data_IF_654818140645
#
_entry.id   IF_654818140645
#
_cell.length_a   1.000
_cell.length_b   1.000
_cell.length_c   1.000
_cell.angle_alpha   90.00
_cell.angle_beta   90.00
_cell.angle_gamma   90.00
#
_symmetry.space_group_name_H-M   'P 1'
#
loop_
_entity.id
_entity.type
_entity.pdbx_description
1 polymer ?
#
# COMPACT_ATOMS: atom_id res chain seq x y z
N UNK A 1 -20.36 -20.04 40.38
CA UNK A 1 -21.11 -19.12 39.77
C UNK A 1 -21.09 -18.73 39.05
N UNK A 2 -22.67 -19.20 37.55
CA UNK A 2 -22.57 -18.85 36.28
C UNK A 2 -23.03 -17.42 36.11
N UNK A 3 -22.26 -16.66 35.72
CA UNK A 3 -22.52 -15.49 35.20
C UNK A 3 -23.55 -16.07 33.72
N UNK A 4 -24.91 -15.99 33.52
CA UNK A 4 -25.50 -15.59 32.42
C UNK A 4 -25.23 -14.58 31.21
N UNK A 5 -23.81 -15.18 31.10
CA UNK A 5 -23.75 -13.98 29.47
C UNK A 5 -25.23 -13.48 29.02
N UNK A 6 -25.80 -12.32 29.16
CA UNK A 6 -27.33 -12.39 28.15
C UNK A 6 -27.43 -11.62 27.88
N UNK A 7 -26.76 -10.77 27.82
CA UNK A 7 -26.49 -9.26 26.76
C UNK A 7 -25.69 -9.20 25.86
N UNK A 8 -25.25 -9.56 24.66
CA UNK A 8 -25.27 -9.18 23.08
C UNK A 8 -25.41 -7.80 22.61
N UNK A 9 -24.35 -7.13 22.68
CA UNK A 9 -25.00 -5.45 22.17
C UNK A 9 -24.94 -5.54 20.73
N UNK A 10 -24.86 -6.56 19.91
CA UNK A 10 -24.59 -6.87 18.42
C UNK A 10 -25.87 -7.28 18.20
N UNK A 11 -26.67 -6.39 17.41
CA UNK A 11 -28.07 -6.88 17.17
C UNK A 11 -28.09 -6.67 15.39
N UNK A 12 -27.63 -8.23 15.20
CA UNK A 12 -27.40 -8.45 13.39
C UNK A 12 -28.96 -8.14 12.71
N UNK A 13 -29.00 -7.12 11.42
CA UNK A 13 -30.01 -7.14 10.88
C UNK A 13 -29.92 -7.94 10.01
N UNK A 14 -30.88 -8.21 9.45
CA UNK A 14 -31.48 -8.77 8.32
C UNK A 14 -30.82 -8.53 6.98
N UNK A 15 -30.32 -6.78 6.55
CA UNK A 15 -29.75 -6.72 5.61
C UNK A 15 -28.57 -7.53 4.99
N UNK A 16 -28.08 -6.78 3.68
CA UNK A 16 -27.38 -7.18 2.84
C UNK A 16 -25.87 -6.62 3.79
N UNK A 17 -24.42 -6.80 4.26
CA UNK A 17 -23.54 -6.53 5.15
C UNK A 17 -22.27 -6.44 4.35
N UNK A 18 -21.72 -5.75 4.50
CA UNK A 18 -20.06 -5.89 4.45
C UNK A 18 -19.13 -5.39 5.96
N UNK A 19 -18.30 -6.44 5.92
CA UNK A 19 -17.14 -5.96 7.16
C UNK A 19 -15.87 -5.59 6.80
N UNK A 20 -15.44 -4.60 7.41
CA UNK A 20 -14.30 -3.76 6.88
C UNK A 20 -13.29 -4.20 7.73
N UNK A 21 -12.66 -4.62 8.10
CA UNK A 21 -11.13 -4.65 9.23
C UNK A 21 -10.53 -3.32 8.94
N UNK A 22 -10.34 -2.49 10.03
CA UNK A 22 -9.28 -1.54 10.22
C UNK A 22 -7.85 -1.62 10.58
N UNK A 23 -7.01 -0.80 10.44
CA UNK A 23 -5.56 -1.12 10.62
C UNK A 23 -5.04 -1.56 11.92
N UNK A 24 -5.78 -1.55 12.95
CA UNK A 24 -5.34 -1.98 14.27
C UNK A 24 -5.10 -0.82 15.37
N UNK A 25 -3.54 -1.15 16.00
CA UNK A 25 -3.06 -0.33 16.85
C UNK A 25 -2.05 0.38 15.23
N UNK A 26 -1.96 2.00 15.49
CA UNK A 26 -0.61 2.32 14.87
C UNK A 26 0.85 1.64 14.83
N UNK A 27 1.40 1.83 13.89
CA UNK A 27 2.68 0.81 13.69
C UNK A 27 3.68 1.94 13.00
N UNK A 28 4.94 1.98 13.72
CA UNK A 28 5.69 2.55 12.62
C UNK A 28 5.31 1.92 10.78
N UNK A 29 5.94 2.54 9.76
CA UNK A 29 5.48 2.38 8.93
C UNK A 29 3.49 2.01 8.65
N UNK A 30 3.01 2.16 9.44
CA UNK A 30 1.19 2.24 9.19
C UNK A 30 0.85 3.59 9.52
N UNK A 31 0.45 4.24 8.64
CA UNK A 31 0.24 5.60 8.96
C UNK A 31 -1.42 5.64 8.82
N UNK A 32 -2.03 6.90 8.92
CA UNK A 32 -3.79 7.41 9.05
C UNK A 32 -4.47 7.14 7.61
N UNK A 33 -3.75 7.13 7.21
CA UNK A 33 -4.41 7.07 5.61
C UNK A 33 -4.80 5.31 5.05
N UNK A 34 -4.49 4.64 6.12
CA UNK A 34 -5.36 2.97 6.10
C UNK A 34 -6.62 3.74 6.64
N UNK A 35 -7.05 4.30 7.40
CA UNK A 35 -7.84 4.29 8.13
C UNK A 35 -8.85 5.41 7.63
N UNK A 36 -8.23 6.38 6.84
CA UNK A 36 -8.72 6.90 5.65
C UNK A 36 -9.49 5.83 4.57
N UNK A 37 -8.74 4.87 3.96
CA UNK A 37 -9.35 4.29 3.04
C UNK A 37 -10.57 3.46 3.95
N UNK A 38 -10.28 2.67 5.07
CA UNK A 38 -11.61 2.23 5.55
C UNK A 38 -12.98 2.98 6.21
N UNK A 39 -13.00 4.20 6.48
CA UNK A 39 -13.83 5.55 6.39
C UNK A 39 -14.31 5.30 5.18
N UNK A 40 -13.62 5.71 4.49
CA UNK A 40 -14.50 6.03 3.03
C UNK A 40 -15.54 4.67 2.11
N UNK A 41 -14.61 4.03 2.46
CA UNK A 41 -15.14 2.72 2.33
C UNK A 41 -16.47 2.51 3.11
N UNK A 42 -16.64 2.48 4.45
CA UNK A 42 -17.68 2.85 5.19
C UNK A 42 -19.02 3.29 4.64
N UNK A 43 -18.80 4.75 4.40
CA UNK A 43 -19.29 5.60 3.99
C UNK A 43 -19.81 5.45 2.27
N UNK A 44 -19.18 5.08 1.30
CA UNK A 44 -19.40 4.62 0.16
C UNK A 44 -20.33 3.41 0.01
N UNK A 45 -20.13 2.18 0.52
CA UNK A 45 -21.25 0.86 0.82
C UNK A 45 -22.53 1.07 1.46
N UNK A 46 -22.34 1.94 2.34
CA UNK A 46 -23.66 2.91 3.24
C UNK A 46 -24.61 3.30 1.88
N UNK A 47 -23.90 4.29 1.71
CA UNK A 47 -24.66 5.73 0.26
C UNK A 47 -25.24 3.70 -0.88
N UNK A 48 -24.85 2.71 -1.16
CA UNK A 48 -24.69 1.87 -2.04
C UNK A 48 -25.75 0.70 -1.37
N UNK A 49 -26.17 0.93 -0.46
CA UNK A 49 -27.51 0.18 0.45
C UNK A 49 -26.96 -0.74 1.39
N UNK A 50 -25.35 -1.21 1.19
CA UNK A 50 -25.24 -2.00 2.13
C UNK A 50 -24.98 -2.09 3.64
N UNK A 51 -25.30 -3.05 4.84
CA UNK A 51 -25.12 -2.15 6.36
C UNK A 51 -23.67 -2.55 6.15
N UNK A 52 -22.66 -1.65 7.05
CA UNK A 52 -21.37 -1.44 7.23
C UNK A 52 -21.25 -1.69 8.52
N UNK A 53 -20.53 -3.20 8.96
CA UNK A 53 -19.78 -3.28 10.05
C UNK A 53 -18.13 -2.92 10.16
N UNK A 54 -17.59 -2.27 10.89
CA UNK A 54 -16.27 -1.91 10.98
C UNK A 54 -15.40 -2.57 12.23
N UNK A 55 -14.60 -3.03 12.21
CA UNK A 55 -13.91 -4.21 12.71
C UNK A 55 -12.38 -3.09 13.12
N UNK A 56 -12.32 -2.72 14.30
CA UNK A 56 -10.78 -2.18 14.56
C UNK A 56 -10.84 -1.86 15.93
N UNK A 57 -9.70 -1.22 16.65
CA UNK A 57 -9.28 -1.35 18.01
C UNK A 57 -8.45 0.16 18.37
N UNK A 58 -8.39 0.89 17.38
CA UNK A 58 -7.44 2.02 17.62
C UNK A 58 -8.49 3.41 18.11
N UNK A 59 -8.56 3.88 19.19
CA UNK A 59 -9.54 4.76 19.55
C UNK A 59 -8.95 6.44 19.42
N UNK A 60 -7.69 6.21 18.38
CA UNK A 60 -7.39 7.46 17.92
C UNK A 60 -7.77 7.67 16.36
N UNK A 61 -8.29 6.56 15.45
CA UNK A 61 -9.06 6.68 14.17
C UNK A 61 -10.29 7.04 14.08
N UNK A 62 -11.13 7.37 12.94
CA UNK A 62 -12.10 8.11 13.14
C UNK A 62 -13.11 6.42 12.26
N UNK A 63 -12.18 5.39 11.99
CA UNK A 63 -13.19 4.02 11.59
C UNK A 63 -13.51 4.06 12.89
N UNK A 64 -12.80 4.10 14.10
CA UNK A 64 -13.67 3.61 15.21
C UNK A 64 -14.48 4.53 16.73
N UNK A 65 -15.49 6.13 15.13
CA UNK A 65 -16.38 6.53 15.86
C UNK A 65 -17.63 6.24 15.53
N UNK A 66 -19.02 6.23 16.21
CA UNK A 66 -19.85 5.84 16.43
C UNK A 66 -21.13 5.50 15.17
N UNK A 67 -20.41 6.99 14.36
CA UNK A 67 -21.13 7.74 13.21
C UNK A 67 -20.99 6.98 11.37
N UNK A 68 -19.66 6.20 11.83
CA UNK A 68 -18.50 6.27 10.69
C UNK A 68 -19.51 4.80 10.19
N UNK A 69 -19.56 3.75 10.41
CA UNK A 69 -20.12 2.52 9.91
C UNK A 69 -21.65 2.50 10.91
N UNK A 70 -22.31 1.39 10.31
CA UNK A 70 -23.96 1.17 10.79
C UNK A 70 -23.36 0.25 12.17
N UNK A 71 -22.39 -0.60 12.02
CA UNK A 71 -22.20 -1.09 13.41
C UNK A 71 -20.37 -1.14 13.47
N UNK A 72 -20.11 -0.94 14.37
CA UNK A 72 -18.59 -0.97 15.19
C UNK A 72 -18.41 -2.12 16.27
N UNK A 73 -17.45 -3.11 15.98
CA UNK A 73 -16.73 -3.64 16.99
C UNK A 73 -15.24 -3.60 17.45
N UNK A 74 -15.13 -2.85 18.38
CA UNK A 74 -14.24 -2.08 18.94
C UNK A 74 -13.01 -3.41 19.65
N UNK A 75 -12.59 -4.84 19.05
CA UNK A 75 -12.08 -5.50 18.93
C UNK A 75 -10.73 -6.02 18.25
N UNK A 76 -9.29 -6.20 18.87
CA UNK A 76 -8.66 -6.89 18.35
C UNK A 76 -8.94 -7.65 17.02
N UNK A 77 -7.74 -7.15 15.43
CA UNK A 77 -7.91 -7.69 14.74
C UNK A 77 -6.81 -8.93 15.02
N UNK A 78 -7.56 -10.26 15.55
CA UNK A 78 -7.46 -11.47 15.65
C UNK A 78 -8.13 -12.46 15.22
N UNK A 79 -7.60 -13.40 14.61
CA UNK A 79 -8.41 -14.37 14.25
C UNK A 79 -9.94 -15.18 15.04
N UNK A 80 -9.41 -15.36 15.96
CA UNK A 80 -10.21 -15.56 16.95
C UNK A 80 -11.38 -14.69 17.12
N UNK A 81 -11.32 -13.41 17.20
CA UNK A 81 -12.40 -12.18 17.71
C UNK A 81 -13.08 -11.87 16.26
N UNK A 82 -12.46 -12.14 14.97
CA UNK A 82 -12.98 -11.62 13.74
C UNK A 82 -13.77 -12.59 13.43
N UNK A 83 -13.06 -14.34 13.34
CA UNK A 83 -14.34 -15.17 13.46
C UNK A 83 -15.40 -15.05 14.12
N UNK A 84 -15.56 -14.97 15.52
CA UNK A 84 -16.63 -14.89 16.19
C UNK A 84 -17.62 -13.44 15.84
N UNK A 85 -17.05 -12.67 15.74
CA UNK A 85 -17.92 -11.60 15.31
C UNK A 85 -18.33 -11.72 13.58
N UNK A 86 -17.85 -12.12 12.81
CA UNK A 86 -18.52 -12.96 11.81
C UNK A 86 -19.62 -13.94 11.31
N UNK A 87 -19.54 -14.79 12.47
CA UNK A 87 -20.56 -16.01 12.97
C UNK A 87 -21.69 -15.41 13.48
N UNK A 88 -21.54 -14.36 15.01
CA UNK A 88 -22.52 -13.68 15.48
C UNK A 88 -22.89 -12.77 14.10
N UNK A 89 -22.39 -11.96 13.00
CA UNK A 89 -23.04 -11.21 11.89
C UNK A 89 -24.08 -12.30 11.24
N UNK A 90 -23.71 -13.40 10.68
CA UNK A 90 -24.19 -14.03 9.77
C UNK A 90 -25.22 -14.85 10.58
N UNK A 91 -25.59 -14.66 11.70
CA UNK A 91 -26.78 -15.04 12.45
C UNK A 91 -28.51 -14.50 11.51
N UNK A 92 -28.05 -13.50 11.17
CA UNK A 92 -29.29 -12.61 10.41
C UNK A 92 -28.55 -11.78 9.40
N UNK A 93 -29.49 -12.09 8.15
CA UNK A 93 -29.45 -11.65 6.95
C UNK A 93 -28.14 -11.92 5.91
N UNK A 94 -27.79 -11.57 5.30
CA UNK A 94 -26.22 -11.76 4.43
C UNK A 94 -25.21 -11.10 4.26
N UNK A 95 -24.12 -11.71 4.66
CA UNK A 95 -22.67 -11.20 4.76
C UNK A 95 -22.52 -11.43 2.88
N UNK A 96 -22.06 -10.26 2.72
CA UNK A 96 -21.55 -10.13 0.88
C UNK A 96 -19.70 -10.31 1.05
N UNK A 97 -19.32 -9.85 2.20
CA UNK A 97 -18.16 -9.70 2.18
C UNK A 97 -17.03 -9.56 3.03
N UNK A 98 -15.90 -9.64 3.23
CA UNK A 98 -14.79 -8.86 4.51
C UNK A 98 -13.91 -8.27 3.49
N UNK A 99 -13.86 -6.75 2.98
CA UNK A 99 -12.63 -6.34 3.06
C UNK A 99 -11.53 -6.09 4.30
N UNK A 100 -10.52 -6.63 3.63
CA UNK A 100 -8.93 -6.91 4.22
C UNK A 100 -8.15 -6.06 3.73
N UNK A 101 -8.30 -5.63 2.47
CA UNK A 101 -7.41 -4.52 1.62
C UNK A 101 -6.99 -3.25 2.33
N UNK A 102 -7.69 -2.26 3.20
CA UNK A 102 -7.59 -1.02 3.52
C UNK A 102 -7.05 -1.05 4.54
N UNK A 103 -7.09 -2.01 5.77
CA UNK A 103 -6.60 -1.34 6.82
C UNK A 103 -4.98 -1.43 6.86
N UNK A 104 -4.31 -1.58 6.08
CA UNK A 104 -2.68 -2.28 5.34
C UNK A 104 -2.29 -3.50 5.90
N UNK A 105 -1.33 -4.01 6.43
CA UNK A 105 -0.29 -5.75 6.61
C UNK A 105 -1.64 -5.84 7.37
N UNK A 106 -2.42 -5.53 8.70
CA UNK A 106 -2.78 -5.96 10.32
C UNK A 106 -3.50 -6.95 9.41
N UNK A 107 -4.87 -6.18 8.87
CA UNK A 107 -5.88 -7.23 8.31
C UNK A 107 -5.22 -8.12 6.89
N UNK A 108 -4.40 -7.80 6.58
CA UNK A 108 -4.06 -8.78 5.37
C UNK A 108 -3.52 -10.34 5.88
N UNK A 109 -2.89 -10.27 6.92
CA UNK A 109 -2.43 -11.56 7.70
C UNK A 109 -3.41 -12.43 8.07
N UNK A 110 -4.45 -11.91 7.79
CA UNK A 110 -5.71 -12.61 8.48
C UNK A 110 -6.91 -13.55 7.12
N UNK A 111 -6.26 -12.91 5.98
CA UNK A 111 -7.21 -13.19 4.37
C UNK A 111 -6.92 -14.85 4.73
N UNK A 112 -6.31 -15.30 4.85
CA UNK A 112 -5.87 -17.05 4.09
C UNK A 112 -6.67 -17.61 5.52
N UNK A 113 -6.76 -16.90 6.70
CA UNK A 113 -7.20 -17.81 7.98
C UNK A 113 -8.87 -17.84 7.76
N UNK A 114 -9.33 -16.59 7.36
CA UNK A 114 -11.31 -15.78 7.15
C UNK A 114 -11.44 -16.88 5.79
N UNK A 115 -10.73 -17.09 4.52
CA UNK A 115 -11.31 -18.00 3.51
C UNK A 115 -10.90 -19.34 4.05
N UNK A 116 -10.31 -19.65 4.47
CA UNK A 116 -9.81 -21.26 5.27
C UNK A 116 -11.18 -21.74 6.01
N UNK A 117 -11.18 -20.32 6.74
CA UNK A 117 -13.19 -20.82 7.68
C UNK A 117 -14.33 -20.79 6.65
N UNK A 118 -14.35 -20.38 5.54
CA UNK A 118 -15.26 -20.00 4.43
C UNK A 118 -15.97 -18.88 4.68
N UNK A 119 -15.26 -18.14 5.57
CA UNK A 119 -15.54 -16.40 4.96
C UNK A 119 -15.48 -16.12 3.78
N UNK A 120 -16.54 -15.09 2.75
CA UNK A 120 -16.05 -14.50 1.42
C UNK A 120 -15.32 -13.22 1.88
N UNK A 121 -13.89 -13.36 0.90
CA UNK A 121 -13.35 -11.99 1.14
C UNK A 121 -13.81 -11.62 -0.26
N UNK A 122 -14.09 -10.38 -0.24
CA UNK A 122 -14.26 -9.48 -1.43
C UNK A 122 -13.17 -8.36 -1.45
N UNK A 123 -12.71 -8.24 -2.97
CA UNK A 123 -11.58 -7.91 -3.44
C UNK A 123 -10.23 -8.22 -4.44
N UNK A 124 -9.49 -8.38 -4.22
CA UNK A 124 -8.17 -9.29 -4.44
C UNK A 124 -8.28 -10.46 -3.75
N UNK A 125 -7.94 -11.53 -4.11
CA UNK A 125 -8.08 -12.67 -3.43
C UNK A 125 -6.96 -13.20 -2.59
N UNK A 126 -6.94 -13.81 -1.53
CA UNK A 126 -5.90 -14.23 -0.70
C UNK A 126 -5.19 -14.87 -1.68
N UNK A 127 -5.29 -15.68 -2.62
CA UNK A 127 -4.39 -16.41 -3.73
C UNK A 127 -3.61 -14.96 -4.05
N UNK A 128 -4.25 -13.82 -4.59
CA UNK A 128 -3.14 -12.82 -5.55
C UNK A 128 -2.38 -12.11 -4.43
N UNK A 129 -2.86 -11.83 -3.43
CA UNK A 129 -2.41 -11.27 -2.58
C UNK A 129 -1.01 -11.89 -1.70
N UNK A 130 -0.91 -13.38 -1.44
CA UNK A 130 0.16 -14.10 -0.91
C UNK A 130 1.23 -13.96 -2.46
N UNK A 131 0.56 -14.18 -3.58
CA UNK A 131 1.50 -14.15 -4.75
C UNK A 131 2.21 -13.29 -4.46
N UNK A 132 1.87 -11.72 -4.81
CA UNK A 132 2.19 -10.47 -4.58
C UNK A 132 3.66 -10.40 -3.25
N UNK A 133 3.37 -11.47 -1.65
CA UNK A 133 4.00 -11.47 -0.96
C UNK A 133 5.11 -12.27 -0.96
N UNK A 134 4.68 -13.20 -1.23
CA UNK A 134 5.73 -14.72 -2.19
C UNK A 134 6.63 -14.10 -2.88
N UNK A 135 8.46 -14.28 -2.18
CA UNK A 135 9.40 -13.21 -3.04
C UNK A 135 9.49 -14.41 -4.17
N UNK A 136 9.35 -15.97 -4.15
CA UNK A 136 9.87 -16.73 -4.96
C UNK A 136 8.84 -17.02 -6.15
N UNK A 137 7.62 -16.90 -5.67
CA UNK A 137 6.29 -16.73 -6.04
C UNK A 137 6.16 -15.85 -6.96
N UNK A 138 6.83 -14.42 -6.89
CA UNK A 138 6.73 -13.40 -7.61
C UNK A 138 7.46 -12.95 -8.24
N UNK A 139 8.85 -13.67 -7.89
CA UNK A 139 9.97 -13.18 -8.93
C UNK A 139 9.77 -14.25 -10.59
N UNK A 140 9.17 -15.26 -10.22
CA UNK A 140 8.66 -16.07 -11.27
C UNK A 140 7.70 -15.25 -12.03
N UNK A 141 6.64 -15.13 -11.42
CA UNK A 141 5.65 -13.92 -12.13
C UNK A 141 6.42 -12.99 -12.94
N UNK A 142 7.29 -11.92 -11.95
CA UNK A 142 8.22 -10.83 -12.82
C UNK A 142 9.13 -11.14 -14.49
N UNK A 143 9.69 -12.36 -13.81
CA UNK A 143 10.54 -13.08 -15.05
C UNK A 143 9.29 -13.40 -16.11
N UNK A 144 7.82 -14.18 -15.80
CA UNK A 144 7.56 -14.78 -16.80
C UNK A 144 6.68 -13.44 -17.48
N UNK A 145 6.83 -12.43 -16.94
CA UNK A 145 6.36 -11.03 -17.57
C UNK A 145 7.35 -10.10 -18.06
N UNK A 146 8.49 -10.70 -18.19
CA UNK A 146 9.79 -10.03 -18.71
C UNK A 146 9.76 -8.59 -17.97
N UNK A 147 9.95 -8.33 -16.75
CA UNK A 147 9.67 -6.90 -15.69
C UNK A 147 11.55 -7.53 -15.10
N UNK A 148 11.62 -5.97 -14.86
CA UNK A 148 13.42 -5.62 -14.18
C UNK A 148 12.91 -5.72 -13.21
N UNK A 149 13.84 -6.66 -12.06
CA UNK A 149 13.77 -6.12 -10.38
C UNK A 149 15.70 -5.79 -10.39
N UNK A 150 15.65 -5.59 -9.33
CA UNK A 150 17.07 -5.17 -8.44
C UNK A 150 17.99 -6.68 -8.45
N UNK A 151 18.64 -6.93 -9.23
CA UNK A 151 19.75 -8.07 -8.00
C UNK A 151 19.25 -8.46 -7.12
N UNK A 152 18.70 -10.03 -6.52
CA UNK A 152 18.78 -10.17 -5.11
C UNK A 152 18.91 -11.32 -4.84
N UNK A 153 19.18 -11.72 -3.16
CA UNK A 153 19.50 -13.14 -2.63
C UNK A 153 18.95 -12.56 -1.39
N UNK A 154 18.92 -14.05 -0.78
CA UNK A 154 18.33 -14.36 0.47
C UNK A 154 19.21 -15.39 1.05
N UNK A 155 19.51 -15.15 2.33
CA UNK A 155 20.71 -15.99 3.04
C UNK A 155 20.17 -16.11 4.78
N UNK A 156 20.24 -17.35 4.90
CA UNK A 156 19.28 -17.63 6.45
C UNK A 156 20.75 -17.42 7.37
N UNK A 157 21.93 -17.57 6.93
CA UNK A 157 23.21 -17.18 7.91
C UNK A 157 24.03 -16.45 7.31
N UNK A 158 24.94 -15.61 8.33
CA UNK A 158 25.81 -14.40 7.66
C UNK A 158 26.50 -15.07 6.49
N UNK A 159 27.25 -16.47 6.84
CA UNK A 159 27.87 -16.71 5.36
C UNK A 159 27.20 -16.67 4.24
N UNK A 160 25.81 -17.54 4.11
CA UNK A 160 25.17 -17.67 2.99
C UNK A 160 24.96 -16.07 2.23
N UNK A 161 24.95 -14.74 3.12
CA UNK A 161 24.39 -14.09 2.78
C UNK A 161 25.91 -13.28 1.86
N UNK A 162 26.68 -13.24 2.96
CA UNK A 162 28.24 -13.05 2.70
C UNK A 162 29.01 -13.29 0.87
N UNK A 163 28.14 -14.84 0.84
CA UNK A 163 28.83 -15.33 -0.24
C UNK A 163 28.37 -15.22 -1.38
N UNK A 164 26.89 -14.34 -1.15
CA UNK A 164 26.01 -14.11 -2.46
C UNK A 164 26.12 -12.97 -2.71
N UNK A 165 26.54 -12.03 -1.85
CA UNK A 165 26.88 -10.26 -1.81
C UNK A 165 28.15 -10.37 -3.37
N UNK A 166 29.34 -10.89 -3.47
CA UNK A 166 30.36 -10.77 -4.33
C UNK A 166 28.93 -11.37 -6.11
N UNK A 167 28.24 -11.89 -5.85
CA UNK A 167 27.46 -11.86 -7.46
C UNK A 167 26.22 -10.95 -7.83
N UNK A 168 26.02 -10.01 -6.89
CA UNK A 168 24.93 -9.15 -6.89
C UNK A 168 26.01 -7.60 -6.97
N UNK A 169 27.26 -8.02 -6.60
CA UNK A 169 27.89 -6.36 -6.53
C UNK A 169 27.23 -5.50 -5.59
N UNK A 170 28.64 -4.58 -4.94
CA UNK A 170 27.79 -3.00 -4.08
C UNK A 170 27.94 -1.83 -5.07
N UNK A 171 26.66 -0.74 -4.58
CA UNK A 171 26.04 -0.82 -2.82
C UNK A 171 25.27 -1.93 -2.86
N UNK A 172 24.78 -2.63 -2.05
CA UNK A 172 23.85 -3.65 -1.21
C UNK A 172 22.77 -3.05 -0.77
N UNK A 173 21.47 -2.80 -0.80
CA UNK A 173 20.51 -2.88 0.66
C UNK A 173 20.38 -4.20 0.84
N UNK A 174 20.49 -4.20 2.71
CA UNK A 174 20.53 -5.19 3.62
C UNK A 174 19.39 -5.07 4.62
N UNK A 175 18.67 -5.88 4.31
CA UNK A 175 17.29 -5.86 5.57
C UNK A 175 16.50 -7.42 5.77
N UNK A 176 16.51 -7.66 6.77
CA UNK A 176 15.83 -8.70 7.55
C UNK A 176 14.42 -8.72 7.11
N UNK A 177 14.07 -9.95 7.10
CA UNK A 177 12.96 -10.44 6.63
C UNK A 177 11.48 -10.49 6.84
N UNK A 178 11.61 -10.07 8.25
CA UNK A 178 10.03 -10.19 9.13
C UNK A 178 9.92 -8.70 10.21
N UNK A 179 10.62 -7.68 9.08
CA UNK A 179 10.37 -6.34 9.93
C UNK A 179 9.45 -5.20 8.78
N UNK A 180 9.09 -4.39 10.01
CA UNK A 180 8.00 -3.47 9.31
C UNK A 180 8.54 -2.19 9.17
N UNK A 181 8.29 -1.28 8.03
CA UNK A 181 8.63 0.55 8.01
C UNK A 181 9.94 0.34 7.79
N UNK A 182 11.10 -0.63 7.30
CA UNK A 182 12.49 -0.71 7.23
C UNK A 182 13.23 -0.52 8.16
N UNK A 183 12.84 -1.18 9.08
CA UNK A 183 13.43 -1.45 10.84
C UNK A 183 14.48 -1.93 10.06
N UNK A 184 15.74 -1.92 10.89
CA UNK A 184 17.32 -2.58 10.56
C UNK A 184 17.60 -2.68 8.67
N UNK A 185 16.87 -1.94 8.16
CA UNK A 185 17.51 -1.90 6.65
C UNK A 185 18.96 -1.14 6.38
N UNK A 186 19.79 -1.08 5.98
CA UNK A 186 21.07 -0.26 5.65
C UNK A 186 21.72 -0.83 4.39
N UNK A 187 22.23 0.40 3.43
CA UNK A 187 22.84 0.22 2.85
C UNK A 187 24.33 0.40 3.19
N UNK A 188 24.47 -0.97 2.61
CA UNK A 188 26.35 -1.50 2.55
C UNK A 188 27.18 -1.40 0.81
N UNK A 189 28.53 -0.68 1.49
CA UNK A 189 29.28 -0.09 0.30
C UNK A 189 30.47 -1.02 -0.18
N UNK A 190 30.58 -1.76 0.73
CA UNK A 190 31.95 -3.08 0.71
C UNK A 190 31.42 -3.90 1.51
N UNK A 191 32.52 -5.26 1.37
CA UNK A 191 32.34 -6.33 2.12
C UNK A 191 32.57 -6.30 3.92
N UNK A 192 33.48 -5.58 4.02
CA UNK A 192 34.20 -5.24 5.48
C UNK A 192 32.33 -4.80 6.24
N UNK A 193 31.75 -4.01 5.75
CA UNK A 193 30.48 -2.95 6.49
C UNK A 193 29.39 -3.99 6.35
N UNK A 194 29.50 -4.75 5.23
CA UNK A 194 28.49 -5.91 4.98
C UNK A 194 28.37 -7.26 5.89
N UNK A 195 29.97 -7.95 6.11
CA UNK A 195 30.26 -8.73 7.05
C UNK A 195 30.16 -8.31 8.76
N UNK A 196 30.51 -7.00 8.98
CA UNK A 196 29.86 -6.57 10.46
C UNK A 196 28.33 -6.16 10.78
N UNK A 197 27.47 -5.67 9.31
CA UNK A 197 26.58 -5.89 9.75
C UNK A 197 25.05 -6.93 9.53
N UNK A 198 25.67 -8.29 8.91
CA UNK A 198 25.12 -8.91 9.18
C UNK A 198 25.21 -10.29 10.17
N UNK A 199 26.12 -10.52 10.70
CA UNK A 199 26.82 -10.65 12.29
C UNK A 199 25.81 -9.48 13.52
N UNK A 200 26.06 -8.41 13.06
CA UNK A 200 24.87 -7.76 14.20
C UNK A 200 23.24 -7.94 14.07
N UNK A 201 23.07 -8.58 12.84
CA UNK A 201 21.47 -8.71 12.80
C UNK A 201 21.10 -9.91 13.32
N UNK A 202 22.30 -10.95 12.71
CA UNK A 202 22.15 -12.49 13.18
C UNK A 202 22.12 -12.29 14.69
N UNK A 203 23.09 -11.58 15.47
CA UNK A 203 22.53 -11.51 16.88
C UNK A 203 21.74 -11.01 17.29
N UNK A 204 20.53 -9.60 17.05
CA UNK A 204 19.60 -9.12 16.87
C UNK A 204 18.54 -9.91 16.91
N UNK A 205 17.77 -10.58 15.71
CA UNK A 205 16.84 -10.85 15.15
C UNK A 205 16.92 -12.32 15.31
N UNK A 206 18.21 -13.07 15.37
CA UNK A 206 18.42 -14.55 15.32
C UNK A 206 18.47 -15.16 14.00
N UNK A 207 18.38 -16.43 13.88
CA UNK A 207 18.79 -17.03 12.74
C UNK A 207 16.86 -17.17 11.23
N UNK A 208 16.62 -15.57 11.07
CA UNK A 208 15.68 -15.44 10.40
C UNK A 208 16.30 -15.06 8.85
N UNK A 209 15.86 -15.32 7.88
CA UNK A 209 16.87 -14.66 6.96
C UNK A 209 16.81 -13.39 6.69
N UNK A 210 17.79 -13.30 6.19
CA UNK A 210 18.65 -11.49 5.25
C UNK A 210 18.49 -11.90 4.48
N UNK A 211 17.32 -10.65 3.41
CA UNK A 211 17.75 -9.69 2.35
C UNK A 211 18.70 -9.26 1.99
N UNK A 212 19.51 -9.51 0.62
CA UNK A 212 20.25 -8.24 0.06
C UNK A 212 19.95 -8.37 -1.34
N UNK A 213 19.82 -6.65 -1.64
CA UNK A 213 19.32 -6.34 -2.82
C UNK A 213 19.67 -5.01 -3.26
N UNK A 214 20.60 -5.47 -5.13
CA UNK A 214 21.59 -4.32 -5.42
C UNK A 214 20.85 -3.18 -5.22
N UNK A 215 21.23 -2.14 -4.52
CA UNK A 215 21.02 -0.46 -4.78
C UNK A 215 20.93 0.39 -5.85
N UNK A 216 19.64 0.75 -6.25
CA UNK A 216 19.78 1.26 -6.90
C UNK A 216 20.23 3.21 -6.90
N UNK A 217 21.66 2.76 -6.64
CA UNK A 217 22.19 4.47 -6.41
C UNK A 217 21.48 5.51 -8.25
N UNK A 218 21.23 6.21 -7.35
CA UNK A 218 21.00 8.03 -8.55
C UNK A 218 19.77 7.10 -8.97
N UNK A 219 19.19 6.39 -8.32
CA UNK A 219 17.82 6.03 -9.41
C UNK A 219 16.74 6.89 -8.71
N UNK A 220 15.78 7.49 -9.62
CA UNK A 220 14.63 8.17 -9.23
C UNK A 220 13.59 7.17 -8.70
N UNK A 221 12.98 7.25 -7.80
CA UNK A 221 12.00 6.28 -7.34
C UNK A 221 10.54 6.84 -7.62
N UNK A 222 9.26 5.75 -8.10
CA UNK A 222 8.49 6.51 -8.29
C UNK A 222 7.05 5.49 -7.76
N UNK A 223 6.29 5.95 -6.95
CA UNK A 223 5.26 5.16 -6.67
C UNK A 223 3.99 4.94 -7.46
N UNK A 224 3.23 3.90 -7.80
CA UNK A 224 2.04 4.49 -8.40
C UNK A 224 0.63 3.79 -7.69
N UNK A 225 -0.32 4.14 -8.01
CA UNK A 225 -1.72 4.02 -7.70
C UNK A 225 -2.16 3.83 -8.71
N UNK A 226 -3.09 2.72 -8.90
CA UNK A 226 -3.84 2.07 -9.35
C UNK A 226 -5.13 1.62 -9.00
N UNK A 227 -6.35 1.38 -9.49
CA UNK A 227 -7.91 0.70 -9.40
C UNK A 227 -8.39 -0.28 -10.63
N UNK A 228 -8.69 -1.36 -10.21
CA UNK A 228 -9.24 -2.44 -10.89
C UNK A 228 -10.10 -2.83 -10.78
N UNK A 229 -11.33 -2.72 -12.08
CA UNK A 229 -12.43 -4.04 -11.99
C UNK A 229 -12.13 -5.28 -12.63
N UNK A 230 -10.43 -5.41 -12.69
CA UNK A 230 -9.85 -7.15 -13.62
C UNK A 230 -10.36 -6.52 -15.03
N UNK A 231 -11.50 -6.23 -15.48
CA UNK A 231 -11.54 -5.73 -17.05
C UNK A 231 -11.37 -3.99 -17.26
N UNK A 232 -11.40 -3.38 -16.72
CA UNK A 232 -10.43 -2.16 -16.43
C UNK A 232 -9.80 -1.40 -15.23
N UNK A 233 -8.89 -0.65 -16.02
CA UNK A 233 -7.65 -0.13 -14.80
C UNK A 233 -7.35 1.40 -15.04
N UNK A 234 -7.36 1.64 -14.01
CA UNK A 234 -7.18 3.33 -14.32
C UNK A 234 -6.07 3.13 -13.65
N UNK A 235 -4.99 3.46 -14.16
CA UNK A 235 -3.92 4.31 -13.41
C UNK A 235 -4.13 5.69 -12.83
N UNK A 236 -4.12 5.68 -11.79
CA UNK A 236 -4.48 7.14 -10.80
C UNK A 236 -3.74 8.02 -10.82
N UNK A 237 -2.42 7.95 -10.25
CA UNK A 237 -1.18 8.37 -10.52
C UNK A 237 -0.15 7.97 -10.27
N UNK A 238 1.20 8.49 -11.12
CA UNK A 238 2.27 8.07 -10.99
C UNK A 238 2.96 9.63 -10.22
N UNK A 239 3.46 8.93 -9.00
CA UNK A 239 3.92 9.64 -8.31
C UNK A 239 5.25 9.78 -8.36
N UNK A 240 6.31 10.79 -8.79
CA UNK A 240 7.76 10.74 -8.39
C UNK A 240 8.61 11.32 -7.44
N UNK A 241 9.18 10.90 -6.72
CA UNK A 241 9.95 11.26 -5.36
C UNK A 241 10.74 12.38 -5.77
N UNK A 242 11.25 13.10 -4.68
CA UNK A 242 12.00 14.42 -5.07
C UNK A 242 13.11 13.48 -4.33
N UNK A 243 13.56 13.20 -3.10
CA UNK A 243 14.28 12.16 -2.24
C UNK A 243 14.88 11.61 -3.55
N UNK A 244 16.36 11.10 -2.73
CA UNK A 244 17.40 10.50 -3.31
C UNK A 244 16.73 8.89 -3.27
N UNK A 245 17.22 8.07 -4.06
CA UNK A 245 16.54 6.23 -3.98
C UNK A 245 17.03 6.03 -2.57
N UNK A 246 16.19 4.78 -1.64
CA UNK A 246 16.78 4.51 -0.75
C UNK A 246 16.20 5.34 0.60
N UNK A 247 15.41 6.03 0.32
CA UNK A 247 14.94 6.99 1.54
C UNK A 247 13.39 6.09 1.75
N UNK A 248 12.75 6.35 2.82
CA UNK A 248 11.46 5.05 2.96
C UNK A 248 10.22 6.37 2.20
N UNK A 249 9.61 5.47 1.34
CA UNK A 249 8.57 6.19 0.55
C UNK A 249 7.63 6.90 1.47
N UNK A 250 7.17 6.85 2.52
CA UNK A 250 6.76 7.55 3.87
C UNK A 250 7.32 8.94 4.39
N UNK A 251 8.68 8.70 3.99
CA UNK A 251 9.78 10.24 3.97
C UNK A 251 9.78 11.28 3.34
N UNK A 252 9.84 10.18 2.10
CA UNK A 252 9.81 11.36 0.53
C UNK A 252 8.78 12.55 0.42
N UNK A 253 9.25 12.88 0.29
CA UNK A 253 8.15 13.93 -0.66
C UNK A 253 8.01 13.79 -2.44
N UNK A 254 7.15 13.81 -3.09
CA UNK A 254 6.86 13.49 -3.89
C UNK A 254 6.09 14.46 -4.93
N UNK A 255 6.14 13.94 -5.94
CA UNK A 255 5.20 15.02 -7.12
C UNK A 255 4.06 14.49 -8.20
N UNK A 256 2.97 14.87 -8.79
CA UNK A 256 1.99 14.35 -9.19
C UNK A 256 1.52 15.70 -9.88
N UNK A 257 1.70 15.53 -11.40
CA UNK A 257 2.16 14.30 -12.10
C UNK A 257 3.80 14.47 -11.94
N UNK A 258 4.35 13.66 -12.36
CA UNK A 258 6.03 13.38 -12.54
C UNK A 258 6.38 14.84 -13.31
N UNK A 259 7.62 15.60 -12.60
CA UNK A 259 8.36 16.60 -12.51
C UNK A 259 9.41 16.44 -13.84
N UNK A 260 10.26 15.17 -13.56
CA UNK A 260 11.04 15.00 -14.50
C UNK A 260 11.25 13.97 -15.48
N UNK A 261 10.35 12.81 -15.29
CA UNK A 261 9.95 11.58 -16.05
C UNK A 261 9.65 11.68 -17.29
N UNK A 262 10.64 11.56 -18.59
CA UNK A 262 10.25 11.51 -19.89
C UNK A 262 8.49 10.48 -19.89
N UNK A 263 7.91 11.12 -20.78
CA UNK A 263 6.55 10.72 -21.14
C UNK A 263 6.67 9.11 -21.73
N UNK A 264 7.92 8.83 -22.36
CA UNK A 264 8.20 7.51 -22.59
C UNK A 264 8.29 6.47 -21.15
N UNK A 265 9.26 6.75 -20.35
CA UNK A 265 9.06 6.52 -19.17
C UNK A 265 8.14 6.20 -18.50
N UNK A 266 7.00 7.15 -18.34
CA UNK A 266 5.91 6.86 -17.94
C UNK A 266 4.70 6.05 -18.56
N UNK A 267 4.28 5.48 -19.69
CA UNK A 267 4.30 5.16 -20.81
C UNK A 267 4.86 3.27 -20.39
N UNK A 268 5.77 3.42 -19.62
CA UNK A 268 6.33 2.42 -19.82
C UNK A 268 6.48 1.85 -17.99
N UNK A 269 6.16 2.48 -17.41
CA UNK A 269 5.78 2.47 -15.88
C UNK A 269 3.90 1.88 -16.23
N UNK A 270 3.00 2.79 -16.93
CA UNK A 270 1.60 2.64 -16.96
C UNK A 270 1.35 1.05 -17.32
N UNK A 271 2.01 0.95 -18.64
CA UNK A 271 2.10 -0.31 -19.14
C UNK A 271 2.35 -1.67 -18.06
N UNK A 272 3.60 -1.54 -17.47
CA UNK A 272 3.84 -2.43 -16.67
C UNK A 272 2.80 -2.20 -15.48
N UNK A 273 2.66 -1.45 -14.54
CA UNK A 273 1.24 -1.47 -13.88
C UNK A 273 0.03 -2.03 -14.52
N UNK A 274 -0.41 -1.94 -15.08
CA UNK A 274 -1.84 -2.23 -15.97
C UNK A 274 -1.45 -4.13 -16.12
N UNK A 275 0.24 -4.56 -16.38
CA UNK A 275 0.57 -5.79 -16.60
C UNK A 275 0.10 -6.21 -15.35
N UNK A 276 0.82 -6.10 -14.36
CA UNK A 276 0.78 -6.05 -13.06
C UNK A 276 -0.86 -6.59 -12.49
N UNK A 277 -1.41 -5.11 -12.51
CA UNK A 277 -2.64 -5.51 -12.01
C UNK A 277 -3.86 -6.77 -12.76
N UNK A 278 -3.43 -6.86 -13.83
CA UNK A 278 -4.31 -7.50 -14.57
C UNK A 278 -3.27 -9.34 -13.99
N UNK A 279 -1.98 -9.38 -14.23
CA UNK A 279 -1.20 -11.31 -13.70
C UNK A 279 -2.23 -11.01 -12.21
N UNK A 280 -1.98 -10.58 -11.30
CA UNK A 280 -2.19 -10.12 -10.21
C UNK A 280 -3.88 -10.24 -10.14
N UNK A 281 -4.31 -10.41 -11.43
CA UNK A 281 -6.63 -10.30 -11.01
C UNK A 281 -7.01 -9.13 -9.92
N UNK A 282 -6.56 -8.51 -9.99
CA UNK A 282 -6.06 -6.78 -8.77
C UNK A 282 -7.90 -6.79 -8.94
N UNK A 283 -8.74 -6.66 -8.05
CA UNK A 283 -9.83 -6.31 -7.29
C UNK A 283 -9.93 -5.06 -6.42
N UNK A 284 -10.29 -4.09 -6.89
CA UNK A 284 -9.83 -2.46 -5.99
C UNK A 284 -8.78 -2.12 -6.35
N UNK A 285 -7.76 -1.62 -5.54
CA UNK A 285 -6.66 -0.69 -4.93
C UNK A 285 -5.65 -1.48 -5.15
N UNK A 286 -4.66 -1.31 -5.81
CA UNK A 286 -3.13 -1.35 -5.79
C UNK A 286 -2.15 -0.35 -6.28
N UNK A 287 -0.88 -0.83 -5.37
CA UNK A 287 0.40 0.22 -5.32
C UNK A 287 1.57 -0.87 -5.94
N UNK A 288 2.21 0.02 -6.95
CA UNK A 288 3.18 -0.43 -6.95
C UNK A 288 4.60 0.58 -7.15
N UNK A 289 5.64 0.01 -6.30
CA UNK A 289 6.69 1.14 -6.25
C UNK A 289 7.56 0.73 -7.52
N UNK A 290 8.71 1.77 -8.21
CA UNK A 290 9.47 1.78 -9.04
C UNK A 290 10.70 2.45 -8.69
N UNK A 291 11.54 1.66 -9.34
CA UNK A 291 12.47 2.76 -9.25
C UNK A 291 13.04 2.83 -10.97
N UNK A 292 13.92 4.30 -10.64
CA UNK A 292 14.25 4.26 -12.73
C UNK A 292 15.62 4.94 -12.44
N UNK A 293 16.24 4.28 -13.33
CA UNK A 293 18.11 4.13 -13.51
C UNK A 293 17.93 4.02 -14.95
N UNK A 294 19.17 5.21 -15.58
CA UNK A 294 19.76 5.22 -16.91
C UNK A 294 18.78 4.30 -17.61
N UNK A 295 17.38 5.28 -17.72
CA UNK A 295 16.09 4.86 -18.65
C UNK A 295 15.60 3.80 -18.59
N UNK A 296 16.03 3.31 -17.47
CA UNK A 296 15.50 1.85 -17.44
C UNK A 296 14.25 1.78 -16.45
N UNK A 297 13.45 1.41 -16.40
CA UNK A 297 12.53 0.41 -15.28
C UNK A 297 12.54 -0.39 -14.78
N UNK A 298 12.44 -0.32 -13.65
CA UNK A 298 12.90 -1.58 -12.21
C UNK A 298 11.82 -1.72 -11.21
N UNK A 299 11.00 -2.79 -11.38
CA UNK A 299 10.19 -3.11 -10.46
C UNK A 299 10.54 -3.24 -8.74
N UNK A 300 10.34 -2.29 -7.68
CA UNK A 300 10.37 -2.62 -6.62
C UNK A 300 9.88 -3.34 -5.57
N UNK A 301 8.34 -3.11 -5.40
CA UNK A 301 7.45 -3.97 -4.62
C UNK A 301 5.74 -3.76 -5.32
N UNK A 302 5.28 -4.44 -5.18
CA UNK A 302 3.69 -4.73 -5.60
C UNK A 302 3.07 -4.84 -4.32
N UNK A 303 1.95 -3.87 -4.26
CA UNK A 303 1.45 -4.13 -3.05
C UNK A 303 -0.41 -3.93 -3.47
N UNK A 304 -1.34 -5.67 -3.57
CA UNK A 304 -2.42 -5.37 -4.17
C UNK A 304 -3.62 -5.32 -3.11
N UNK A 305 -3.15 -3.57 -2.23
CA UNK A 305 -4.12 -3.11 -1.30
C UNK A 305 -4.18 -1.69 -1.64
N UNK A 306 -4.73 -0.90 -0.48
CA UNK A 306 -4.42 0.67 -0.53
C UNK A 306 -2.84 0.46 0.21
N UNK A 307 -2.59 2.34 -0.06
CA UNK A 307 -1.35 2.69 -0.24
C UNK A 307 -1.54 3.97 1.09
N UNK A 308 -0.29 4.15 1.49
CA UNK A 308 -0.73 5.71 1.95
C UNK A 308 -0.79 6.96 1.06
N UNK A 309 -0.79 7.18 -0.02
CA UNK A 309 -0.53 7.74 -0.86
C UNK A 309 -1.76 7.75 -1.44
N UNK A 310 -2.93 7.30 -1.36
CA UNK A 310 -4.40 6.80 -1.49
C UNK A 310 -5.22 8.01 -1.56
N UNK A 311 -5.03 8.86 -0.35
CA UNK A 311 -5.37 10.25 0.11
C UNK A 311 -4.86 11.38 -0.94
N UNK A 312 -3.48 11.86 -0.94
CA UNK A 312 -2.90 12.35 -1.96
C UNK A 312 -3.31 12.16 -2.91
N UNK A 313 -3.85 11.04 -4.08
CA UNK A 313 -4.24 10.76 -5.10
C UNK A 313 -4.81 11.19 -5.85
N UNK A 314 -6.12 10.75 -4.57
CA UNK A 314 -7.74 10.86 -4.79
C UNK A 314 -7.77 12.77 -4.61
N UNK A 315 -7.58 13.57 -4.16
CA UNK A 315 -7.40 14.74 -3.74
C UNK A 315 -6.61 15.41 -4.63
N UNK A 316 -5.55 14.67 -5.33
CA UNK A 316 -5.07 15.75 -6.19
C UNK A 316 -5.90 15.70 -7.56
N UNK A 317 -5.96 14.06 -7.99
CA UNK A 317 -7.18 13.91 -9.50
C UNK A 317 -8.28 14.23 -9.40
N UNK A 318 -9.36 14.86 -8.09
CA UNK A 318 -10.47 15.15 -7.84
C UNK A 318 -11.33 13.90 -8.16
N UNK A 319 -10.98 12.32 -8.00
CA UNK A 319 -11.22 11.22 -8.01
C UNK A 319 -11.87 10.49 -6.69
N UNK A 320 -12.56 10.36 -6.03
CA UNK A 320 -12.45 8.98 -4.45
C UNK A 320 -12.04 7.95 -4.80
N UNK A 321 -11.04 7.90 -5.31
CA UNK A 321 -10.71 6.44 -5.23
C UNK A 321 -10.95 5.33 -4.43
N UNK A 322 -10.34 5.43 -3.14
CA UNK A 322 -10.86 4.82 -2.53
C UNK A 322 -12.31 4.50 -1.80
N UNK A 323 -13.44 4.96 -2.25
CA UNK A 323 -15.10 4.85 -2.41
C UNK A 323 -15.28 4.00 -3.87
N UNK A 324 -14.68 4.17 -4.85
CA UNK A 324 -15.06 3.53 -6.09
C UNK A 324 -14.58 2.63 -5.77
N UNK A 325 -13.12 1.88 -5.20
CA UNK A 325 -12.71 0.71 -4.74
C UNK A 325 -13.60 -0.02 -3.91
N UNK A 326 -14.13 0.40 -3.08
CA UNK A 326 -14.63 -0.35 -2.11
C UNK A 326 -15.89 -0.93 -3.01
N UNK A 327 -16.85 0.10 -3.45
CA UNK A 327 -17.84 -0.27 -4.52
C UNK A 327 -17.33 -1.57 -5.54
N UNK A 328 -16.42 -1.56 -6.08
CA UNK A 328 -15.82 -2.69 -6.86
C UNK A 328 -15.66 -3.79 -6.49
N UNK A 329 -15.05 -3.47 -5.15
CA UNK A 329 -14.99 -4.93 -4.35
C UNK A 329 -16.45 -5.26 -4.23
N UNK A 330 -17.34 -4.51 -4.36
CA UNK A 330 -18.66 -5.45 -3.87
C UNK A 330 -19.66 -5.62 -5.36
N UNK A 331 -18.41 -5.39 -6.32
CA UNK A 331 -18.97 -6.28 -7.33
C UNK A 331 -19.88 -5.25 -8.33
N UNK A 332 -19.46 -3.70 -8.40
CA UNK A 332 -20.54 -2.53 -9.35
C UNK A 332 -18.87 -2.45 -10.45
N UNK A 333 -19.00 -1.85 -11.48
CA UNK A 333 -18.36 -1.92 -12.44
C UNK A 333 -17.37 -0.41 -12.71
N UNK A 334 -16.04 -0.53 -12.69
CA UNK A 334 -15.04 0.56 -12.46
C UNK A 334 -15.53 1.73 -13.57
N UNK A 335 -15.89 1.15 -14.50
CA UNK A 335 -16.60 2.19 -15.50
C UNK A 335 -17.86 3.31 -15.50
N UNK A 336 -18.73 2.92 -14.42
CA UNK A 336 -19.90 3.56 -14.01
C UNK A 336 -19.84 4.40 -13.02
N UNK A 337 -18.51 4.75 -12.61
CA UNK A 337 -18.38 4.99 -11.37
C UNK A 337 -17.44 6.36 -11.71
N UNK A 338 -17.25 6.39 -12.72
CA UNK A 338 -15.61 7.33 -13.11
C UNK A 338 -16.10 8.60 -13.69
N UNK A 339 -15.52 9.79 -13.19
CA UNK A 339 -16.08 10.84 -14.03
C UNK A 339 -15.69 10.85 -15.71
N UNK A 340 -16.73 11.60 -16.50
CA UNK A 340 -16.76 11.21 -17.85
C UNK A 340 -15.53 11.96 -18.69
N UNK A 341 -15.23 12.71 -18.05
CA UNK A 341 -13.65 13.05 -18.58
C UNK A 341 -12.36 12.03 -18.42
N UNK A 342 -12.55 10.91 -17.88
CA UNK A 342 -12.08 9.46 -17.36
C UNK A 342 -12.20 8.81 -18.44
N UNK A 343 -11.52 8.44 -19.97
CA UNK A 343 -11.96 7.78 -21.08
C UNK A 343 -11.04 6.77 -20.90
N UNK A 344 -11.40 5.72 -21.15
CA UNK A 344 -11.06 4.28 -21.62
C UNK A 344 -10.39 4.07 -22.75
N UNK A 345 -9.29 3.28 -23.16
CA UNK A 345 -8.59 2.67 -24.43
C UNK A 345 -8.21 1.15 -24.18
N UNK A 346 -8.42 0.40 -24.68
CA UNK A 346 -7.78 -0.77 -24.97
C UNK A 346 -5.98 -1.05 -25.12
N UNK A 347 -5.92 -1.91 -24.27
CA UNK A 347 -4.48 -1.72 -24.17
C UNK A 347 -4.44 -3.80 -24.19
N UNK A 348 -3.40 -4.33 -25.63
CA UNK A 348 -3.00 -5.65 -25.11
C UNK A 348 -1.71 -6.11 -24.63
N UNK A 349 -1.68 -7.20 -23.64
CA UNK A 349 -0.60 -7.66 -22.89
C UNK A 349 -0.50 -9.01 -23.57
N UNK A 350 0.32 -9.14 -24.75
CA UNK A 350 0.56 -10.23 -25.61
C UNK A 350 1.40 -11.24 -24.02
N UNK A 351 2.12 -10.28 -23.12
CA UNK A 351 2.62 -11.27 -22.68
C UNK A 351 2.00 -12.32 -21.63
N UNK A 352 1.03 -12.06 -21.48
CA UNK A 352 -0.28 -13.05 -20.79
C UNK A 352 -1.58 -13.12 -21.93
N UNK A 353 -1.70 -12.78 -22.87
CA UNK A 353 -2.65 -13.02 -24.03
C UNK A 353 -3.97 -12.84 -23.59
N UNK A 354 -3.74 -11.37 -22.93
CA UNK A 354 -5.20 -10.53 -22.33
C UNK A 354 -4.94 -8.84 -23.19
N UNK A 355 -6.95 -8.56 -22.85
CA UNK A 355 -6.52 -7.47 -23.37
C UNK A 355 -7.49 -6.82 -21.78
N UNK A 356 -7.22 -5.27 -21.85
CA UNK A 356 -7.64 -4.81 -20.90
C UNK A 356 -8.26 -3.44 -21.41
N UNK A 357 -9.30 -2.52 -20.51
CA UNK A 357 -9.35 -0.95 -20.83
C UNK A 357 -8.70 -0.10 -20.16
N UNK A 358 -8.20 0.45 -20.22
CA UNK A 358 -6.90 1.48 -19.77
C UNK A 358 -7.14 2.88 -19.66
N UNK A 359 -7.55 3.67 -18.10
CA UNK A 359 -7.58 4.98 -18.22
C UNK A 359 -6.13 5.69 -17.46
N UNK A 360 -6.09 7.17 -17.92
CA UNK A 360 -5.15 7.78 -16.69
C UNK A 360 -6.18 8.60 -16.19
N UNK A 361 -5.66 8.61 -14.25
CA UNK A 361 -6.67 9.29 -13.40
C UNK A 361 -6.26 11.16 -13.37
N UNK A 362 -4.16 11.18 -14.14
CA UNK A 362 -4.01 12.49 -13.98
C UNK A 362 -3.39 12.92 -15.32
N UNK A 363 -3.40 12.59 -16.39
CA UNK A 363 -3.56 12.94 -17.74
C UNK A 363 -4.30 14.45 -17.96
N UNK A 364 -5.28 14.63 -17.46
CA UNK A 364 -5.81 15.97 -17.94
C UNK A 364 -5.48 17.10 -16.87
N UNK A 365 -4.72 16.89 -15.91
CA UNK A 365 -4.41 17.88 -14.48
C UNK A 365 -3.74 19.21 -15.02
N UNK A 366 -4.57 20.23 -14.87
CA UNK A 366 -3.55 21.52 -15.09
C UNK A 366 -2.53 22.22 -14.15
N UNK A 367 -3.02 21.41 -12.90
CA UNK A 367 -1.68 21.35 -11.91
C UNK A 367 -0.87 20.77 -11.58
N UNK A 368 0.11 20.85 -10.77
CA UNK A 368 0.92 19.96 -9.87
C UNK A 368 0.78 20.11 -8.41
N UNK A 369 0.38 19.08 -8.19
CA UNK A 369 0.71 18.42 -6.37
C UNK A 369 1.74 17.68 -5.84
N UNK A 370 2.23 18.61 -4.79
CA UNK A 370 3.19 17.44 -4.17
C UNK A 370 3.12 17.71 -2.63
N UNK A 371 3.21 15.83 -2.38
CA UNK A 371 2.94 15.86 -0.83
C UNK A 371 4.41 16.56 -0.14
N UNK A 372 4.35 16.51 0.86
CA UNK A 372 6.05 16.78 1.79
C UNK A 372 5.10 15.53 3.11
N UNK A 373 5.99 15.34 3.54
CA UNK A 373 6.56 14.37 4.91
C UNK A 373 6.42 15.30 5.76
N UNK A 374 6.01 15.14 7.05
CA UNK A 374 6.13 15.69 8.54
C UNK A 374 6.79 14.65 9.33
N UNK A 375 7.74 15.09 9.77
CA UNK A 375 9.22 15.23 10.87
C UNK A 375 8.61 15.19 12.58
N UNK A 376 8.63 14.80 13.07
CA UNK A 376 8.25 15.03 14.59
C UNK A 376 9.63 15.72 15.10
N UNK A 377 10.76 15.92 14.66
CA UNK A 377 11.85 15.55 15.62
C UNK A 377 11.82 16.35 16.54
N UNK A 378 11.30 17.40 16.96
CA UNK A 378 11.78 18.20 18.07
C UNK A 378 10.85 17.56 18.74
N UNK A 379 9.91 16.49 19.09
CA UNK A 379 9.46 15.69 20.06
C UNK A 379 9.72 14.64 20.47
N UNK A 380 11.04 13.97 19.82
CA UNK A 380 11.59 12.98 19.73
C UNK A 380 13.06 13.20 20.33
N UNK A 381 13.96 13.73 21.10
CA UNK A 381 14.92 14.51 21.45
C UNK A 381 16.05 13.10 21.42
N UNK A 382 17.50 12.83 20.56
CA UNK A 382 18.10 11.80 20.40
C UNK A 382 17.62 11.12 19.23
N UNK A 383 16.80 11.19 18.60
CA UNK A 383 17.01 10.55 17.24
C UNK A 383 17.47 11.27 15.70
N UNK A 384 18.24 10.84 15.32
CA UNK A 384 19.32 10.78 13.79
C UNK A 384 18.14 11.50 13.35
N UNK A 385 18.51 12.41 12.31
CA UNK A 385 17.10 13.66 11.34
C UNK A 385 17.75 13.03 10.31
N UNK A 386 18.70 12.38 9.93
CA UNK A 386 19.33 11.64 8.72
C UNK A 386 18.41 10.66 8.34
N UNK A 387 17.46 10.82 6.95
CA UNK A 387 16.56 9.90 6.50
C UNK A 387 17.46 9.03 6.02
N UNK A 388 16.71 7.96 5.88
CA UNK A 388 17.20 7.08 5.15
C UNK A 388 15.70 5.22 5.14
N UNK A 389 16.00 4.19 5.02
CA UNK A 389 15.12 3.03 4.72
C UNK A 389 14.37 3.11 5.87
N UNK A 390 14.50 3.64 7.00
CA UNK A 390 13.95 3.61 7.97
C UNK A 390 12.72 4.63 8.26
N UNK A 391 11.13 4.34 8.35
CA UNK A 391 10.39 5.14 7.97
C UNK A 391 10.47 6.00 9.76
N UNK A 392 10.57 7.58 9.42
CA UNK A 392 10.62 8.49 10.74
C UNK A 392 9.39 9.57 10.72
N UNK A 393 8.83 9.45 9.50
CA UNK A 393 7.60 10.93 9.69
C UNK A 393 6.08 9.95 10.63
N UNK A 394 5.51 10.68 10.86
CA UNK A 394 4.37 10.75 11.22
C UNK A 394 2.76 11.38 10.56
N UNK A 395 3.56 11.88 9.78
CA UNK A 395 2.04 12.28 8.40
C UNK A 395 2.55 13.19 7.47
N UNK A 396 1.80 13.45 6.63
CA UNK A 396 1.64 14.02 5.25
C UNK A 396 1.10 15.81 5.21
N UNK A 397 1.58 16.09 4.92
CA UNK A 397 1.20 17.93 3.85
C UNK A 397 0.61 17.90 2.39
N UNK A 398 -0.48 18.36 1.88
CA UNK A 398 0.07 18.49 0.46
C UNK A 398 0.03 20.07 0.09
N UNK A 399 0.46 20.10 -1.04
CA UNK A 399 0.20 21.87 -2.04
C UNK A 399 0.02 21.29 -2.78
N UNK A 400 -0.84 22.54 -3.47
CA UNK A 400 -1.40 22.54 -5.23
C UNK A 400 -1.40 23.99 -5.26
N UNK A 401 -0.45 23.63 -6.83
CA UNK A 401 -0.14 25.29 -7.64
C UNK A 401 -0.21 24.61 -9.17
N UNK A 402 -0.02 25.72 -10.18
CA UNK A 402 0.45 25.62 -11.76
C UNK A 402 1.45 25.30 -11.97
N UNK A 403 2.58 24.72 -11.50
CA UNK A 403 3.78 24.23 -11.87
C UNK A 403 4.53 23.76 -10.48
N UNK A 404 5.08 22.80 -10.59
CA UNK A 404 6.59 22.18 -9.44
C UNK A 404 7.01 22.99 -8.79
N UNK A 405 7.86 24.74 -9.20
CA UNK A 405 8.49 24.90 -8.52
C UNK A 405 8.41 25.91 -7.56
N UNK A 406 6.73 26.40 -8.04
CA UNK A 406 5.77 26.82 -7.49
C UNK A 406 5.46 26.24 -5.86
N UNK A 407 5.15 25.13 -6.50
CA UNK A 407 4.74 24.42 -5.13
C UNK A 407 5.81 23.94 -4.20
N UNK A 408 6.62 23.11 -4.56
CA UNK A 408 7.61 22.61 -3.56
C UNK A 408 7.67 23.78 -2.41
N UNK A 409 7.85 24.95 -2.86
CA UNK A 409 8.19 25.81 -1.85
C UNK A 409 7.17 26.25 -1.28
N UNK A 410 5.67 26.36 -1.12
CA UNK A 410 4.28 25.84 -0.50
C UNK A 410 4.25 24.67 0.53
N UNK A 411 4.72 23.58 -0.11
CA UNK A 411 4.79 22.59 0.81
C UNK A 411 5.26 22.22 1.92
N UNK A 412 6.99 22.97 1.64
CA UNK A 412 8.12 23.28 2.46
C UNK A 412 7.35 24.07 3.56
N UNK A 413 6.69 25.42 3.50
CA UNK A 413 5.99 26.20 3.99
C UNK A 413 5.05 25.39 5.00
N UNK A 414 3.93 24.70 4.41
CA UNK A 414 3.51 24.34 5.17
C UNK A 414 3.67 23.25 6.24
N UNK A 415 4.49 22.56 6.02
CA UNK A 415 5.30 21.43 6.96
C UNK A 415 5.81 22.25 8.23
N UNK A 416 6.71 24.03 7.90
CA UNK A 416 6.94 24.64 8.72
C UNK A 416 5.62 25.25 10.09
N UNK A 417 4.63 25.35 8.92
CA UNK A 417 3.46 26.26 10.04
C UNK A 417 2.58 25.01 10.85
N UNK A 418 2.87 23.87 10.03
CA UNK A 418 2.59 22.86 10.87
C UNK A 418 3.09 21.93 12.14
N UNK A 419 4.48 22.22 12.26
CA UNK A 419 4.92 22.28 13.63
C UNK A 419 5.18 23.41 14.21
N UNK A 420 4.43 23.21 15.61
CA UNK A 420 3.88 23.77 16.47
C UNK A 420 5.41 24.31 17.65
N UNK A 421 5.92 26.13 17.12
CA UNK A 421 7.17 26.26 17.66
C UNK A 421 7.06 25.95 19.43
#
# INVERSE_FOLDING_TARGET
DGVTATECESHPTDRKKVVILGGGPNRIGQGIEFDYCCVHAAYALKEAGFETIMVNCNPETVSTDYDTSDRLYFEPLVAEDVLEIIRKEQQNGELVGVIVQFGGQTPLKLARTLEAAGVPIIGTSPESIDLAEDRDRFRDLIEKLKLKQPKSAIGRTPEEVISQAESIGFPLLVRPSYVLGGRAMATMHDMPSLEKYVHELAKMFGDGPILIDSFLQDAVEVDVDALSDGSHILVAGIMQHIEEAGIHSGDSACSLPPYSLSAEIQKTIQRQTVLLAKALKVQGLMNVQYAVKDGEVYLIEVNPRASRTVPFVAKTIDIPIAKIAARVMAGEKLVDMLPKRITFAAMKLPEIGAEVQMAEGYSTLKHTAVKEAVFPFARFPGVDTILGPEMKSTGEAMGIDASFPAEIGRASCRERVSSPV
#
